data_IF_065487821358
#
_entry.id   IF_065487821358
#
_cell.length_a   1.000
_cell.length_b   1.000
_cell.length_c   1.000
_cell.angle_alpha   90.00
_cell.angle_beta   90.00
_cell.angle_gamma   90.00
#
_symmetry.space_group_name_H-M   'P 1'
#
loop_
_entity.id
_entity.type
_entity.pdbx_description
1 polymer ?
#
# COMPACT_ATOMS: atom_id res chain seq x y z
N UNK A 1 42.34 21.53 -13.41
CA UNK A 1 41.69 20.38 -13.36
C UNK A 1 40.30 20.28 -13.28
N UNK A 2 39.37 19.74 -13.63
CA UNK A 2 37.83 19.45 -13.45
C UNK A 2 37.43 18.58 -11.94
N UNK A 3 37.23 18.87 -11.38
CA UNK A 3 36.83 18.16 -10.21
C UNK A 3 35.69 17.16 -10.81
N UNK A 4 35.56 16.33 -10.79
CA UNK A 4 34.18 15.51 -11.17
C UNK A 4 33.26 14.87 -9.76
N UNK A 5 32.45 15.64 -9.52
CA UNK A 5 31.39 15.16 -8.79
C UNK A 5 30.68 13.72 -9.24
N UNK A 6 31.15 12.77 -7.80
CA UNK A 6 31.07 11.24 -7.54
C UNK A 6 29.29 11.35 -7.40
N UNK A 7 28.31 11.18 -8.53
CA UNK A 7 26.68 10.77 -7.88
C UNK A 7 26.42 9.70 -7.72
N UNK A 8 26.57 9.67 -6.42
CA UNK A 8 26.11 8.24 -5.28
C UNK A 8 24.77 7.90 -5.60
N UNK A 9 24.19 7.03 -6.90
CA UNK A 9 22.93 6.85 -7.05
C UNK A 9 22.56 5.47 -6.43
N UNK A 10 21.55 6.23 -4.82
CA UNK A 10 21.31 4.91 -3.92
C UNK A 10 19.87 3.94 -4.71
N UNK A 11 20.44 3.28 -5.50
CA UNK A 11 19.68 1.74 -5.40
C UNK A 11 18.30 1.38 -4.83
N UNK A 12 17.13 1.73 -4.54
CA UNK A 12 16.12 1.28 -3.58
C UNK A 12 15.71 0.04 -4.43
N UNK A 13 16.76 -1.05 -3.79
CA UNK A 13 15.75 -2.39 -4.48
C UNK A 13 14.21 -3.03 -4.06
N UNK A 14 13.70 -2.90 -4.71
CA UNK A 14 12.30 -3.51 -4.27
C UNK A 14 12.20 -4.56 -4.71
N UNK A 15 12.27 -5.65 -3.63
CA UNK A 15 11.80 -6.74 -3.34
C UNK A 15 11.12 -7.18 -4.36
N UNK A 16 12.04 -8.08 -5.65
CA UNK A 16 11.17 -8.79 -6.53
C UNK A 16 10.26 -9.90 -5.54
N UNK A 17 8.79 -10.26 -6.17
CA UNK A 17 7.82 -11.32 -5.63
C UNK A 17 8.40 -12.63 -5.78
N UNK A 18 9.04 -13.48 -5.21
CA UNK A 18 8.83 -14.74 -4.79
C UNK A 18 7.78 -15.29 -4.88
N UNK A 19 6.81 -15.71 -6.10
CA UNK A 19 5.35 -16.74 -5.87
C UNK A 19 6.25 -17.80 -5.31
N UNK A 20 5.37 -18.02 -3.86
CA UNK A 20 5.52 -19.22 -3.33
C UNK A 20 4.46 -19.98 -3.72
N UNK A 21 4.97 -21.44 -4.95
CA UNK A 21 4.24 -22.07 -5.26
C UNK A 21 4.01 -22.76 -3.79
N UNK A 22 2.88 -23.10 -3.00
CA UNK A 22 2.76 -23.78 -1.82
C UNK A 22 1.77 -25.07 -2.36
N UNK A 23 2.68 -26.56 -3.07
CA UNK A 23 1.90 -27.59 -2.99
C UNK A 23 1.34 -27.73 -1.67
N UNK A 24 -0.16 -28.10 -1.40
CA UNK A 24 -0.96 -28.38 -0.37
C UNK A 24 -1.00 -30.35 -0.22
N UNK A 25 -0.79 -30.92 0.74
CA UNK A 25 -0.72 -32.26 1.19
C UNK A 25 -2.24 -31.78 1.60
N UNK A 26 -3.23 -33.20 1.05
CA UNK A 26 -4.27 -33.71 1.64
C UNK A 26 -4.40 -34.11 3.09
N UNK A 27 -4.33 -33.45 4.51
CA UNK A 27 -4.30 -34.01 5.59
C UNK A 27 -6.02 -34.16 5.70
N UNK A 28 -6.60 -35.59 6.04
CA UNK A 28 -7.87 -35.96 6.55
C UNK A 28 -7.88 -35.84 7.91
N UNK A 29 -9.24 -35.62 8.41
CA UNK A 29 -9.91 -36.70 8.89
C UNK A 29 -9.80 -35.56 10.56
N UNK A 30 -11.13 -35.60 11.17
CA UNK A 30 -11.33 -35.13 12.70
C UNK A 30 -10.76 -33.60 13.36
N UNK A 31 -11.46 -32.79 13.74
CA UNK A 31 -11.99 -32.24 14.76
C UNK A 31 -12.73 -30.93 14.76
N UNK A 32 -13.89 -30.90 15.01
CA UNK A 32 -14.54 -29.56 15.21
C UNK A 32 -14.07 -28.21 15.15
N UNK A 33 -13.79 -28.20 14.04
CA UNK A 33 -13.74 -26.26 13.66
C UNK A 33 -14.66 -25.59 12.58
N UNK A 34 -15.00 -24.63 13.89
CA UNK A 34 -16.22 -23.32 13.43
C UNK A 34 -16.21 -23.34 11.30
N UNK A 35 -16.48 -23.13 10.46
CA UNK A 35 -17.05 -22.76 9.43
C UNK A 35 -15.60 -21.90 9.03
N UNK A 36 -14.49 -21.67 8.54
CA UNK A 36 -14.22 -20.90 7.74
C UNK A 36 -14.75 -20.84 6.69
N UNK A 37 -15.40 -19.57 6.84
CA UNK A 37 -16.05 -19.17 5.45
C UNK A 37 -14.99 -18.36 4.86
N UNK A 38 -15.15 -19.60 3.78
CA UNK A 38 -13.99 -19.52 2.83
C UNK A 38 -13.79 -17.63 1.73
N UNK A 39 -13.06 -16.86 2.21
CA UNK A 39 -12.69 -15.65 1.82
C UNK A 39 -13.17 -15.98 0.77
N UNK A 40 -12.75 -16.67 -0.64
CA UNK A 40 -13.01 -16.44 -1.56
C UNK A 40 -14.61 -16.32 -2.27
N UNK A 41 -15.25 -16.79 -1.18
CA UNK A 41 -16.79 -16.52 -1.81
C UNK A 41 -18.05 -15.34 -1.00
N UNK A 42 -16.59 -14.14 -0.08
CA UNK A 42 -17.51 -13.31 0.35
C UNK A 42 -17.09 -12.59 -0.72
N UNK A 43 -18.63 -11.93 -0.80
CA UNK A 43 -18.34 -10.51 -1.65
C UNK A 43 -17.98 -9.02 -0.95
N UNK A 44 -18.15 -8.88 0.31
CA UNK A 44 -17.36 -7.78 0.82
C UNK A 44 -16.00 -7.52 1.06
N UNK A 45 -16.04 -8.92 0.89
CA UNK A 45 -14.13 -9.25 0.71
C UNK A 45 -13.30 -9.06 -0.48
N UNK A 46 -13.91 -9.05 -1.45
CA UNK A 46 -13.73 -9.21 -2.86
C UNK A 46 -13.83 -7.83 -3.52
N UNK A 47 -15.04 -7.17 -3.33
CA UNK A 47 -15.30 -5.56 -3.25
C UNK A 47 -14.08 -4.77 -3.15
N UNK A 48 -14.13 -4.67 -1.60
CA UNK A 48 -12.88 -4.48 -0.95
C UNK A 48 -11.29 -4.62 -1.20
N UNK A 49 -11.09 -5.75 -1.53
CA UNK A 49 -10.09 -6.11 -2.40
C UNK A 49 -9.49 -5.65 -3.91
N UNK A 50 -10.58 -5.67 -4.63
CA UNK A 50 -10.90 -4.70 -5.74
C UNK A 50 -10.30 -3.12 -5.79
N UNK A 51 -11.07 -2.67 -4.80
CA UNK A 51 -10.53 -1.20 -3.95
C UNK A 51 -9.56 -0.73 -3.82
N UNK A 52 -8.92 -1.86 -2.67
CA UNK A 52 -7.20 -1.67 -2.24
C UNK A 52 -6.34 -2.03 -3.40
N UNK A 53 -6.65 -2.88 -4.51
CA UNK A 53 -5.87 -3.10 -5.28
C UNK A 53 -5.56 -2.23 -6.46
N UNK A 54 -7.00 -1.38 -6.69
CA UNK A 54 -6.76 -0.64 -7.53
C UNK A 54 -6.86 0.71 -7.24
N UNK A 55 -6.90 1.29 -6.06
CA UNK A 55 -6.41 2.40 -4.87
C UNK A 55 -4.40 2.09 -4.98
N UNK A 56 -3.80 1.01 -4.61
CA UNK A 56 -2.73 0.75 -4.79
C UNK A 56 -2.18 0.99 -5.99
N UNK A 57 -2.35 0.48 -7.07
CA UNK A 57 -2.15 0.71 -8.40
C UNK A 57 -1.89 2.01 -8.61
N UNK A 58 -2.83 3.08 -8.62
CA UNK A 58 -2.64 4.46 -8.53
C UNK A 58 -1.68 5.23 -7.85
N UNK A 59 -1.74 5.02 -6.54
CA UNK A 59 -0.31 5.16 -5.91
C UNK A 59 0.79 5.11 -6.42
N UNK A 60 0.62 3.83 -7.24
CA UNK A 60 2.07 3.88 -7.77
C UNK A 60 2.18 4.66 -9.03
N UNK A 61 1.11 4.68 -9.56
CA UNK A 61 1.09 5.59 -11.00
C UNK A 61 1.98 6.98 -10.46
N UNK A 62 0.58 7.68 -9.48
CA UNK A 62 0.69 9.08 -8.78
C UNK A 62 2.65 9.03 -8.37
N UNK A 63 2.88 7.99 -8.28
CA UNK A 63 4.43 8.00 -7.37
C UNK A 63 5.39 8.28 -9.07
N UNK A 64 5.01 7.38 -9.75
CA UNK A 64 6.08 7.68 -10.82
C UNK A 64 6.21 8.73 -11.31
N UNK A 65 4.91 9.75 -11.56
CA UNK A 65 4.72 10.96 -12.07
C UNK A 65 5.73 11.98 -11.07
N UNK A 66 5.39 11.62 -9.72
CA UNK A 66 5.93 12.71 -8.64
C UNK A 66 7.36 13.01 -8.81
N UNK A 67 7.99 11.38 -9.01
CA UNK A 67 9.30 11.09 -9.29
C UNK A 67 9.68 11.84 -10.66
N UNK A 68 9.35 11.86 -11.75
CA UNK A 68 9.44 12.79 -13.05
C UNK A 68 9.60 13.91 -12.83
N UNK A 69 8.56 14.48 -12.12
CA UNK A 69 8.81 15.89 -12.06
C UNK A 69 9.53 16.60 -11.16
N UNK A 70 9.83 15.50 -10.29
CA UNK A 70 11.31 15.89 -9.08
C UNK A 70 12.18 15.87 -10.05
N UNK A 71 12.70 14.88 -10.63
CA UNK A 71 14.00 14.97 -11.77
C UNK A 71 14.07 16.01 -12.59
N UNK A 72 12.81 16.50 -13.04
CA UNK A 72 12.75 17.31 -14.67
C UNK A 72 13.33 18.56 -13.84
N UNK A 73 12.80 18.92 -12.47
CA UNK A 73 12.51 20.66 -11.63
C UNK A 73 12.90 20.89 -10.62
N UNK A 74 13.50 19.70 -9.64
CA UNK A 74 13.62 19.60 -8.54
C UNK A 74 12.56 19.36 -7.23
N UNK A 75 11.48 19.39 -7.80
CA UNK A 75 10.24 19.30 -6.89
C UNK A 75 8.66 18.68 -7.59
N UNK A 76 7.96 18.48 -7.08
CA UNK A 76 6.46 17.73 -7.53
C UNK A 76 5.51 18.98 -8.10
N UNK A 77 5.01 19.07 -8.67
CA UNK A 77 3.55 20.07 -9.40
C UNK A 77 2.83 19.88 -7.68
N UNK A 78 1.92 20.47 -7.33
CA UNK A 78 1.09 21.10 -6.43
C UNK A 78 -0.02 19.87 -6.54
N UNK A 79 -0.48 20.28 -7.53
CA UNK A 79 -1.75 19.20 -8.25
C UNK A 79 -1.11 17.82 -8.30
N UNK A 80 0.18 17.48 -8.27
CA UNK A 80 0.31 15.67 -8.44
C UNK A 80 0.58 15.35 -6.70
N UNK A 81 1.07 16.57 -6.02
CA UNK A 81 0.73 15.96 -4.29
C UNK A 81 -0.62 16.10 -3.62
N UNK A 82 -1.07 17.18 -4.18
CA UNK A 82 -2.56 16.86 -3.78
C UNK A 82 -3.93 15.53 -4.15
N UNK A 83 -3.16 14.83 -5.60
CA UNK A 83 -3.66 13.67 -5.90
C UNK A 83 -3.46 12.67 -5.57
N UNK A 84 -1.80 12.26 -5.02
CA UNK A 84 -1.18 11.71 -4.21
C UNK A 84 -2.02 11.72 -2.62
N UNK A 85 -2.49 12.90 -1.91
CA UNK A 85 -2.39 12.67 -0.81
C UNK A 85 -4.12 12.14 -0.82
N UNK A 86 -4.75 12.08 -1.58
CA UNK A 86 -6.31 12.06 -1.45
C UNK A 86 -5.96 10.72 -1.88
N UNK A 87 -4.97 9.73 -2.77
CA UNK A 87 -5.15 8.34 -2.75
C UNK A 87 -4.71 7.89 -1.60
N UNK A 88 -3.55 9.05 -0.93
CA UNK A 88 -3.22 7.71 0.09
C UNK A 88 -4.00 8.04 1.42
N UNK A 89 -5.17 9.33 1.41
CA UNK A 89 -5.60 8.65 2.49
C UNK A 89 -7.24 7.62 1.99
N UNK A 90 -7.40 7.75 0.92
CA UNK A 90 -8.78 6.41 0.26
C UNK A 90 -7.97 5.47 0.64
N UNK A 91 -6.52 4.90 0.66
CA UNK A 91 -5.47 3.99 0.72
C UNK A 91 -5.90 3.62 2.49
N UNK A 92 -5.45 4.52 3.35
CA UNK A 92 -6.08 4.45 5.07
C UNK A 92 -7.03 4.17 5.06
N UNK A 93 -8.16 4.71 4.13
CA UNK A 93 -9.43 4.46 4.87
C UNK A 93 -9.98 2.96 4.48
N UNK A 94 -9.11 2.44 3.26
CA UNK A 94 -9.40 1.01 3.26
C UNK A 94 -8.86 0.07 4.43
N UNK A 95 -7.54 0.35 4.89
CA UNK A 95 -6.98 -0.56 5.96
C UNK A 95 -8.09 -0.25 7.04
N UNK A 96 -8.39 1.08 7.54
CA UNK A 96 -9.54 1.57 8.84
C UNK A 96 -10.56 0.14 8.38
N UNK A 97 -11.32 -0.39 7.10
CA UNK A 97 -12.31 -0.65 6.94
C UNK A 97 -11.87 -2.22 6.78
N UNK A 98 -10.79 -2.72 6.78
CA UNK A 98 -10.30 -4.18 6.72
C UNK A 98 -10.23 -4.37 8.45
N UNK A 99 -9.35 -3.14 9.34
CA UNK A 99 -9.44 -3.68 10.44
C UNK A 99 -10.69 -3.50 11.25
N UNK A 100 -11.85 -2.50 10.96
CA UNK A 100 -12.60 -2.39 11.61
C UNK A 100 -14.43 -3.20 11.53
N UNK A 101 -14.31 -3.98 9.89
CA UNK A 101 -15.53 -4.71 9.41
C UNK A 101 -14.87 -5.79 9.89
N UNK A 102 -15.83 -6.74 10.80
CA UNK A 102 -15.87 -8.06 10.87
C UNK A 102 -15.88 -9.43 9.81
N UNK A 103 -16.27 -8.92 9.06
CA UNK A 103 -16.29 -9.88 7.52
C UNK A 103 -14.57 -9.40 6.80
N UNK A 104 -14.42 -8.48 6.93
CA UNK A 104 -12.81 -8.15 7.04
C UNK A 104 -11.93 -9.00 7.83
N UNK A 105 -12.22 -9.27 8.79
CA UNK A 105 -10.87 -9.14 9.82
C UNK A 105 -11.20 -10.73 10.70
N UNK A 106 -11.30 -11.60 9.70
CA UNK A 106 -11.29 -12.46 10.73
C UNK A 106 -10.07 -13.46 10.37
N UNK A 107 -9.19 -13.38 11.42
CA UNK A 107 -8.13 -13.70 11.52
C UNK A 107 -6.72 -12.43 11.47
N UNK A 108 -7.76 -11.25 11.06
CA UNK A 108 -6.28 -10.11 10.70
C UNK A 108 -5.62 -9.85 11.94
N UNK A 109 -4.00 -9.86 11.63
CA UNK A 109 -3.60 -9.47 12.28
C UNK A 109 -3.39 -7.49 12.59
N UNK A 110 -4.11 -7.30 13.85
CA UNK A 110 -4.64 -6.10 14.10
C UNK A 110 -3.68 -4.81 14.03
N UNK A 111 -2.41 -5.19 14.89
CA UNK A 111 -1.12 -4.56 14.83
C UNK A 111 -0.59 -4.43 13.81
N UNK A 112 -0.28 -5.36 12.84
CA UNK A 112 0.23 -4.79 11.82
C UNK A 112 -0.30 -3.90 10.77
N UNK A 113 -1.60 -4.54 10.59
CA UNK A 113 -2.78 -3.19 10.03
C UNK A 113 -2.86 -2.25 10.51
N UNK A 114 -2.42 -1.77 12.10
CA UNK A 114 -1.99 -0.56 12.51
C UNK A 114 -1.02 0.21 12.72
N UNK A 115 0.11 -0.54 12.16
CA UNK A 115 1.57 -0.04 11.75
C UNK A 115 1.77 0.63 10.05
N UNK A 116 0.89 -0.47 9.49
CA UNK A 116 0.63 0.18 8.40
C UNK A 116 0.16 1.43 8.17
N UNK A 117 -1.27 1.54 8.80
CA UNK A 117 -2.02 2.76 9.21
C UNK A 117 -1.37 3.97 9.71
N UNK A 118 -0.32 3.64 10.46
CA UNK A 118 0.24 4.78 10.86
C UNK A 118 1.68 5.62 10.16
N UNK A 119 2.44 4.39 9.42
CA UNK A 119 2.64 4.84 8.24
C UNK A 119 2.43 5.49 7.18
N UNK A 120 1.57 5.31 6.67
CA UNK A 120 0.43 6.25 5.68
C UNK A 120 0.16 7.18 6.32
N UNK A 121 -0.33 7.24 7.62
CA UNK A 121 -0.65 8.45 7.95
C UNK A 121 0.48 9.61 7.75
N UNK A 122 1.94 9.02 8.19
CA UNK A 122 3.23 9.84 8.32
C UNK A 122 3.46 10.22 7.20
N UNK A 123 3.32 9.56 6.40
CA UNK A 123 3.49 10.13 4.51
C UNK A 123 2.89 10.69 4.06
N UNK A 124 1.37 11.10 4.57
CA UNK A 124 -0.08 11.98 4.10
C UNK A 124 0.22 13.26 5.22
N UNK A 125 1.34 12.88 6.35
CA UNK A 125 1.57 14.68 6.96
C UNK A 125 2.76 15.02 6.42
N UNK A 126 3.81 14.26 5.82
CA UNK A 126 5.14 14.70 4.71
C UNK A 126 4.19 14.99 4.03
N UNK A 127 3.60 14.78 2.79
CA UNK A 127 3.30 15.53 1.65
C UNK A 127 2.21 16.72 2.07
N UNK A 128 1.57 16.80 3.17
CA UNK A 128 0.90 18.31 3.54
C UNK A 128 1.74 18.92 3.97
N UNK A 129 2.95 18.51 4.66
CA UNK A 129 4.26 19.85 5.06
C UNK A 129 4.76 20.40 3.67
N UNK A 130 5.07 19.25 2.74
CA UNK A 130 5.58 19.60 1.32
C UNK A 130 4.32 20.90 0.52
N UNK A 131 3.27 20.41 0.48
CA UNK A 131 2.09 21.17 0.40
C UNK A 131 1.69 22.67 0.22
N UNK A 132 2.78 22.61 1.72
CA UNK A 132 2.92 24.42 2.44
C UNK A 132 3.97 25.16 2.05
N UNK A 133 5.29 24.08 1.36
CA UNK A 133 6.27 25.02 0.63
C UNK A 133 6.35 25.20 -0.56
N UNK A 134 5.45 24.49 -1.06
CA UNK A 134 5.56 24.32 -2.42
C UNK A 134 4.13 25.61 -3.04
#
# INVERSE_FOLDING_TARGET
MRVKKLLVMALIALPTMVMAQSTYEPVGSSDNKTPLENKTVNPVYQQWLSQYVEVGRKINDISAQYQREIDKRGYPKKKTVQAKMELVSQYIYLLKQERDTPELNQNLDVQKVNDKISLWQSQLDGLANLLKKI
#
